data_IF_609461536189
#
_entry.id   IF_609461536189
#
_cell.length_a   1.000
_cell.length_b   1.000
_cell.length_c   1.000
_cell.angle_alpha   90.00
_cell.angle_beta   90.00
_cell.angle_gamma   90.00
#
_symmetry.space_group_name_H-M   'P 1'
#
loop_
_entity.id
_entity.type
_entity.pdbx_description
1 polymer ?
#
# COMPACT_ATOMS: atom_id res chain seq x y z
N UNK A 1 -6.27 -19.74 -1.83
CA UNK A 1 -5.16 -18.85 -2.93
C UNK A 1 -4.26 -18.22 -2.12
N UNK A 2 -2.63 -18.51 -2.84
CA UNK A 2 -1.89 -17.56 -2.25
C UNK A 2 -1.73 -16.59 -2.54
N UNK A 3 -1.67 -15.85 -2.04
CA UNK A 3 -1.61 -13.99 -2.10
C UNK A 3 -0.29 -13.73 -1.74
N UNK A 4 0.67 -13.88 -2.87
CA UNK A 4 2.22 -13.59 -2.93
C UNK A 4 1.97 -12.12 -2.86
N UNK A 5 1.37 -11.47 -3.72
CA UNK A 5 1.52 -9.87 -4.13
C UNK A 5 0.84 -9.06 -3.01
N UNK A 6 -0.05 -9.35 -2.64
CA UNK A 6 -0.70 -8.92 -1.09
C UNK A 6 0.36 -8.72 -0.02
N UNK A 7 0.62 -10.07 0.35
CA UNK A 7 1.73 -9.98 1.17
C UNK A 7 2.47 -9.43 0.64
N UNK A 8 3.64 -9.30 -0.42
CA UNK A 8 5.17 -8.46 -0.26
C UNK A 8 4.26 -6.90 -0.28
N UNK A 9 3.37 -6.53 -0.62
CA UNK A 9 3.05 -5.13 -0.90
C UNK A 9 2.70 -4.68 0.57
N UNK A 10 2.12 -5.81 1.21
CA UNK A 10 1.57 -5.08 2.91
C UNK A 10 3.17 -4.90 3.06
N UNK A 11 4.05 -6.05 3.62
CA UNK A 11 5.31 -5.98 3.99
C UNK A 11 6.04 -4.08 3.87
N UNK A 12 5.84 -4.07 2.29
CA UNK A 12 6.49 -2.58 1.60
C UNK A 12 5.34 -1.68 2.51
N UNK A 13 4.46 -1.45 2.52
CA UNK A 13 3.78 -0.42 3.35
C UNK A 13 4.15 -0.44 5.03
N UNK A 14 4.07 -1.51 5.34
CA UNK A 14 4.81 -1.80 6.88
C UNK A 14 5.87 -1.14 7.28
N UNK A 15 7.09 -2.08 5.91
CA UNK A 15 8.71 -0.97 5.92
C UNK A 15 8.30 0.54 5.73
N UNK A 16 7.55 1.13 4.87
CA UNK A 16 7.73 2.50 4.67
C UNK A 16 7.28 2.97 6.00
N UNK A 17 6.65 2.51 6.42
CA UNK A 17 5.77 3.22 7.98
C UNK A 17 6.96 3.09 9.38
N UNK A 18 7.54 1.69 9.49
CA UNK A 18 8.92 1.38 10.15
C UNK A 18 9.94 2.95 10.20
N UNK A 19 10.16 2.93 8.60
CA UNK A 19 11.15 3.53 8.17
C UNK A 19 10.78 5.37 8.44
N UNK A 20 9.86 5.67 8.68
CA UNK A 20 9.11 6.56 9.33
C UNK A 20 9.01 7.51 10.64
N UNK A 21 8.46 5.77 11.00
CA UNK A 21 8.49 5.84 12.73
C UNK A 21 10.14 6.10 13.22
N UNK A 22 11.07 5.91 12.67
CA UNK A 22 12.41 5.81 13.18
C UNK A 22 12.79 7.64 13.28
N UNK A 23 12.00 8.17 12.58
CA UNK A 23 12.55 9.90 12.37
C UNK A 23 13.88 9.96 11.28
N UNK A 24 14.15 9.05 10.74
CA UNK A 24 14.85 8.92 9.60
C UNK A 24 15.04 9.81 8.29
N UNK A 25 13.07 9.42 8.51
CA UNK A 25 12.99 10.39 7.29
C UNK A 25 12.56 11.78 7.35
N UNK A 26 13.56 12.90 6.93
CA UNK A 26 13.57 14.27 6.95
C UNK A 26 12.38 14.57 6.33
N UNK A 27 10.96 15.12 7.27
CA UNK A 27 9.97 15.89 6.68
C UNK A 27 9.13 14.40 6.13
N UNK A 28 9.02 13.67 6.48
CA UNK A 28 8.30 12.33 6.13
C UNK A 28 8.49 12.23 4.47
N UNK A 29 9.48 12.59 3.60
CA UNK A 29 9.54 12.66 2.50
C UNK A 29 9.45 11.62 1.95
N UNK A 30 9.79 10.66 2.24
CA UNK A 30 9.83 9.11 1.38
C UNK A 30 7.75 8.56 2.05
N UNK A 31 7.89 8.64 2.77
CA UNK A 31 6.29 8.14 3.29
C UNK A 31 5.72 8.93 2.63
N UNK A 32 5.99 10.30 2.38
CA UNK A 32 4.65 10.82 1.53
C UNK A 32 4.84 10.97 0.10
N UNK A 33 5.79 10.33 -0.43
CA UNK A 33 6.48 9.81 -1.76
C UNK A 33 5.41 8.60 -2.40
N UNK A 34 5.39 7.62 -1.35
CA UNK A 34 4.73 6.10 -1.63
C UNK A 34 3.09 5.84 -0.82
N UNK A 35 3.24 6.97 0.11
CA UNK A 35 1.88 6.55 0.75
C UNK A 35 0.16 7.26 0.05
N UNK A 36 0.10 7.06 -0.80
CA UNK A 36 -1.42 7.17 -1.57
C UNK A 36 -2.47 8.17 -0.91
N UNK A 37 -2.65 7.45 0.53
CA UNK A 37 -3.33 8.33 1.38
C UNK A 37 -2.87 9.75 1.66
N UNK A 38 -1.63 9.79 1.83
CA UNK A 38 -0.51 10.85 1.82
C UNK A 38 -0.76 12.09 0.70
N UNK A 39 -1.26 11.95 -0.02
CA UNK A 39 -1.36 12.54 -1.20
C UNK A 39 -2.42 13.27 -1.44
N UNK A 40 -3.58 12.30 -1.25
CA UNK A 40 -5.24 12.68 -0.96
C UNK A 40 -5.19 13.66 0.52
N UNK A 41 -4.61 13.55 1.76
CA UNK A 41 -4.90 14.36 2.85
C UNK A 41 -4.23 15.95 2.39
N UNK A 42 -2.94 15.71 2.05
CA UNK A 42 -2.15 16.97 1.84
C UNK A 42 -3.19 17.74 0.82
N UNK A 43 -4.26 17.29 -0.51
CA UNK A 43 -5.08 18.32 -0.74
C UNK A 43 -6.12 18.68 -0.11
N UNK A 44 -6.57 18.25 1.05
CA UNK A 44 -7.69 18.46 1.22
C UNK A 44 -7.72 18.90 2.99
N UNK A 45 -6.54 18.71 3.46
CA UNK A 45 -6.30 19.21 5.07
C UNK A 45 -4.54 19.39 5.54
N UNK A 46 -4.40 19.98 5.84
CA UNK A 46 -3.57 20.75 6.64
C UNK A 46 -2.98 19.49 7.43
N UNK A 47 -1.27 18.68 7.00
CA UNK A 47 -0.78 17.69 7.20
C UNK A 47 -0.20 17.68 8.90
N UNK A 48 -0.13 19.01 9.43
CA UNK A 48 -0.14 18.98 10.99
C UNK A 48 -1.02 19.05 11.83
N UNK A 49 -2.19 18.31 11.11
CA UNK A 49 -3.37 18.07 12.27
C UNK A 49 -3.32 16.78 11.92
N UNK A 50 -2.95 16.24 10.90
CA UNK A 50 -3.62 14.88 11.05
C UNK A 50 -2.38 13.97 12.25
N UNK A 51 -3.87 12.76 12.40
CA UNK A 51 -2.64 11.88 13.31
C UNK A 51 -2.18 10.64 12.46
N UNK A 52 -0.42 11.12 12.26
CA UNK A 52 0.47 9.50 11.97
C UNK A 52 -0.17 8.20 12.04
N UNK A 53 -0.43 7.94 12.90
CA UNK A 53 -0.50 6.77 13.22
C UNK A 53 -2.33 6.05 12.32
N UNK A 54 -2.80 6.89 12.21
CA UNK A 54 -4.35 7.24 10.94
C UNK A 54 -3.51 6.51 10.00
N UNK A 55 -2.52 7.50 9.04
CA UNK A 55 -1.70 7.59 8.42
C UNK A 55 -0.83 6.47 7.87
N UNK A 56 -0.13 5.60 9.16
CA UNK A 56 0.13 4.47 8.90
C UNK A 56 -0.54 3.23 8.70
N UNK A 57 -1.65 3.09 9.67
CA UNK A 57 -2.80 2.13 9.06
C UNK A 57 -3.21 2.65 7.49
N UNK A 58 -3.92 3.56 6.82
CA UNK A 58 -4.02 4.06 5.75
C UNK A 58 -3.28 3.44 4.41
N UNK A 59 -2.16 3.52 4.82
CA UNK A 59 -1.05 3.71 4.33
C UNK A 59 -0.57 1.65 3.93
N UNK A 60 -0.96 0.89 5.02
CA UNK A 60 -0.85 -0.37 5.21
C UNK A 60 -1.61 -0.95 4.19
N UNK A 61 -3.03 -0.54 4.83
CA UNK A 61 -4.08 -0.49 3.69
C UNK A 61 -4.13 -0.40 2.26
N UNK A 62 -3.74 0.95 2.23
CA UNK A 62 -3.91 1.17 0.69
C UNK A 62 -2.29 -0.06 -0.64
N UNK A 63 -1.17 -0.32 0.45
CA UNK A 63 -0.59 -0.86 0.02
C UNK A 63 -1.05 -2.73 -0.05
N UNK A 64 -1.39 -3.20 0.77
CA UNK A 64 -2.41 -4.71 0.93
C UNK A 64 -3.91 -4.73 0.04
N UNK A 65 -4.50 -3.34 -0.53
CA UNK A 65 -5.50 -3.02 -1.54
C UNK A 65 -5.14 -3.25 -2.88
N UNK A 66 -4.23 -2.44 -3.24
CA UNK A 66 -3.54 -3.00 -4.35
C UNK A 66 -2.56 -4.19 -4.86
N UNK A 67 -1.89 -4.44 -3.46
CA UNK A 67 -1.43 -6.38 -3.74
C UNK A 67 -2.78 -6.88 -3.94
N UNK A 68 -3.77 -6.94 -3.49
CA UNK A 68 -5.09 -7.78 -3.67
C UNK A 68 -5.63 -7.98 -4.41
N UNK A 69 -5.32 -6.63 -5.49
CA UNK A 69 -6.28 -5.83 -6.96
C UNK A 69 -5.29 -7.11 -7.63
N UNK A 70 -3.98 -6.85 -7.18
CA UNK A 70 -3.11 -7.66 -8.14
C UNK A 70 -3.08 -9.50 -8.18
N UNK A 71 -3.22 -9.99 -7.06
CA UNK A 71 -3.47 -11.37 -7.23
C UNK A 71 -4.29 -11.93 -7.81
N UNK A 72 -6.13 -10.32 -7.73
CA UNK A 72 -7.02 -11.15 -8.18
C UNK A 72 -6.72 -11.28 -9.86
N UNK A 73 -6.44 -10.03 -10.40
CA UNK A 73 -6.53 -9.77 -11.70
C UNK A 73 -4.90 -11.14 -12.51
N UNK A 74 -3.90 -12.12 -11.92
CA UNK A 74 -3.57 -12.95 -11.77
C UNK A 74 -4.25 -14.32 -11.94
N UNK A 75 -4.97 -14.22 -10.60
CA UNK A 75 -6.02 -15.27 -10.40
C UNK A 75 -7.06 -15.58 -11.52
N UNK A 76 -7.60 -14.42 -12.08
CA UNK A 76 -8.38 -14.66 -13.18
C UNK A 76 -7.60 -14.61 -14.29
N UNK A 77 -6.40 -14.20 -14.80
CA UNK A 77 -6.02 -14.14 -16.09
C UNK A 77 -5.42 -15.93 -15.71
N UNK A 78 -5.08 -16.36 -14.88
CA UNK A 78 -4.57 -17.84 -14.75
C UNK A 78 -5.80 -19.18 -15.25
N UNK A 79 -7.17 -18.63 -14.78
CA UNK A 79 -8.32 -19.17 -14.88
C UNK A 79 -8.78 -19.24 -16.47
N UNK A 80 -8.53 -18.33 -16.40
CA UNK A 80 -9.07 -17.89 -18.68
C UNK A 80 -7.96 -19.15 -19.42
N UNK A 81 -6.94 -19.20 -18.89
CA UNK A 81 -5.80 -19.45 -19.82
C UNK A 81 -5.97 -21.10 -19.71
N UNK A 82 -6.71 -21.45 -18.56
CA UNK A 82 -6.86 -23.07 -18.40
C UNK A 82 -8.18 -23.21 -19.25
N UNK A 83 -8.91 -22.14 -19.61
CA UNK A 83 -9.94 -22.69 -20.18
C UNK A 83 -10.50 -22.99 -21.54
N UNK A 84 -8.76 -22.72 -22.67
CA UNK A 84 -8.88 -22.39 -23.40
C UNK A 84 -8.01 -23.83 -24.03
N UNK A 85 -7.52 -24.43 -23.90
CA UNK A 85 -6.98 -26.22 -23.52
C UNK A 85 -7.96 -27.41 -23.11
N UNK A 86 -8.74 -27.43 -22.89
CA UNK A 86 -10.15 -27.77 -22.71
C UNK A 86 -11.18 -27.49 -24.04
#
# INVERSE_FOLDING_TARGET
MRYPVTIAATLIGVALCLYNSTGYDPHNLVFFMFSVPAWITDMIVDIHEVNVYLMYVLTIASWALLGFICDYAVARGRRSRRRSYD
#
